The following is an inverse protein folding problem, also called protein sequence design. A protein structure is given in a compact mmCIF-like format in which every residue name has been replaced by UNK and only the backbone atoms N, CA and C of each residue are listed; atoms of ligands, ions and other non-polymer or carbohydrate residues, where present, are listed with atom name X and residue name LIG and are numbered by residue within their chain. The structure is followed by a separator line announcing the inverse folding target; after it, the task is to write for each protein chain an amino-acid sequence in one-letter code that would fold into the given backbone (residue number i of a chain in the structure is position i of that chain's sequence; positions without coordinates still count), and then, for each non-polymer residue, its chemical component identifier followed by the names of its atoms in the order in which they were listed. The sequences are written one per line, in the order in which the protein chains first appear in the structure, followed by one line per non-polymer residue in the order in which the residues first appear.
data_IF_373457823855
#
_entry.id   IF_373457823855
#
_cell.length_a   1.000
_cell.length_b   1.000
_cell.length_c   1.000
_cell.angle_alpha   90.00
_cell.angle_beta   90.00
_cell.angle_gamma   90.00
#
_symmetry.space_group_name_H-M   'P 1'
#
loop_
_entity.id
_entity.type
_entity.pdbx_description
1 polymer ?
#
# COMPACT_ATOMS: atom_id res chain seq x y z
N UNK A 1 12.06 -65.86 -8.20
CA UNK A 1 12.93 -64.82 -6.71
C UNK A 1 12.55 -63.38 -7.39
N UNK A 2 12.19 -63.07 -6.01
CA UNK A 2 11.48 -61.23 -5.75
C UNK A 2 12.35 -60.26 -6.23
N UNK A 3 12.07 -59.28 -6.39
CA UNK A 3 11.87 -57.93 -6.37
C UNK A 3 11.58 -57.25 -7.39
N UNK A 4 10.29 -56.43 -6.78
CA UNK A 4 10.18 -55.23 -7.53
C UNK A 4 9.44 -54.36 -6.04
N UNK A 5 10.32 -53.74 -5.96
CA UNK A 5 10.62 -52.38 -5.25
C UNK A 5 11.01 -51.38 -5.85
N UNK A 6 10.67 -50.62 -6.88
CA UNK A 6 10.59 -49.34 -7.64
C UNK A 6 9.32 -49.03 -8.92
N UNK A 7 9.33 -47.64 -8.62
CA UNK A 7 8.50 -47.50 -9.72
C UNK A 7 7.98 -47.14 -10.99
N UNK A 8 8.28 -48.58 -11.58
CA UNK A 8 9.11 -48.72 -13.03
C UNK A 8 8.62 -50.58 -13.08
N UNK A 9 7.39 -50.38 -13.62
CA UNK A 9 6.33 -52.16 -14.57
C UNK A 9 7.05 -52.27 -15.73
N UNK A 10 8.19 -53.11 -15.39
CA UNK A 10 8.42 -53.71 -16.81
C UNK A 10 7.45 -54.81 -17.95
N UNK A 11 6.13 -54.33 -18.24
CA UNK A 11 5.66 -55.50 -19.10
C UNK A 11 5.86 -55.81 -20.40
N UNK A 12 6.28 -56.74 -20.14
CA UNK A 12 7.23 -57.51 -21.71
C UNK A 12 6.02 -58.45 -22.50
N UNK A 13 5.49 -58.03 -23.59
CA UNK A 13 4.53 -58.83 -24.12
C UNK A 13 4.87 -59.44 -25.82
N UNK A 14 5.38 -60.65 -26.13
CA UNK A 14 6.15 -60.79 -27.58
C UNK A 14 7.33 -60.29 -28.06
N UNK A 15 8.29 -60.39 -26.84
CA UNK A 15 9.69 -59.98 -27.25
C UNK A 15 10.02 -58.84 -27.34
N UNK A 16 8.95 -57.49 -27.15
CA UNK A 16 8.97 -56.22 -27.07
C UNK A 16 9.10 -55.36 -25.61
N UNK A 17 9.50 -55.26 -24.79
CA UNK A 17 9.45 -54.32 -23.51
C UNK A 17 9.25 -52.78 -24.01
N UNK A 18 8.33 -52.11 -23.97
CA UNK A 18 7.75 -51.31 -23.48
C UNK A 18 8.03 -50.90 -22.06
N UNK A 19 8.89 -49.21 -21.52
CA UNK A 19 8.99 -48.46 -20.86
C UNK A 19 7.64 -47.67 -20.37
N UNK A 20 6.92 -48.32 -19.71
CA UNK A 20 5.90 -47.08 -19.74
C UNK A 20 5.64 -46.68 -18.39
N UNK A 21 5.94 -44.94 -18.46
CA UNK A 21 6.04 -44.26 -17.20
C UNK A 21 4.81 -43.84 -17.18
N UNK A 22 3.81 -44.77 -16.10
CA UNK A 22 2.49 -44.39 -15.68
C UNK A 22 2.16 -43.62 -15.12
N UNK A 23 3.07 -42.91 -14.53
CA UNK A 23 3.18 -41.84 -13.02
C UNK A 23 3.56 -40.04 -13.11
N UNK A 24 4.35 -40.19 -14.46
CA UNK A 24 4.88 -38.86 -14.99
C UNK A 24 3.49 -37.54 -14.91
N UNK A 25 2.68 -38.08 -15.41
CA UNK A 25 1.96 -36.46 -16.03
C UNK A 25 1.20 -36.52 -15.20
N UNK A 26 0.52 -37.87 -14.32
CA UNK A 26 -0.69 -37.20 -12.95
C UNK A 26 0.01 -36.71 -11.88
N UNK A 27 1.26 -37.07 -11.47
CA UNK A 27 2.24 -36.21 -10.45
C UNK A 27 1.61 -34.60 -10.95
N UNK A 28 2.24 -34.29 -11.93
CA UNK A 28 2.24 -32.79 -12.34
C UNK A 28 1.36 -31.86 -12.51
N UNK A 29 0.60 -33.09 -12.72
CA UNK A 29 -1.26 -31.87 -13.23
C UNK A 29 -1.86 -31.96 -11.47
N UNK A 30 -1.67 -32.46 -10.17
CA UNK A 30 -1.84 -32.27 -9.22
C UNK A 30 -0.77 -31.33 -7.99
N UNK A 31 0.52 -31.05 -8.55
CA UNK A 31 1.44 -30.33 -7.99
C UNK A 31 1.04 -28.67 -8.47
N UNK A 32 0.96 -28.44 -9.73
CA UNK A 32 0.35 -26.89 -10.05
C UNK A 32 -0.70 -26.32 -9.24
N UNK A 33 -1.82 -27.10 -8.88
CA UNK A 33 -2.82 -27.15 -8.31
C UNK A 33 -2.41 -26.67 -6.99
N UNK A 34 -1.76 -26.98 -6.21
CA UNK A 34 -1.56 -27.22 -4.96
C UNK A 34 -0.19 -26.22 -4.65
N UNK A 35 0.63 -26.01 -5.06
CA UNK A 35 1.38 -25.19 -5.18
C UNK A 35 0.75 -23.96 -5.69
N UNK A 36 -0.47 -23.42 -5.90
CA UNK A 36 -1.07 -22.37 -6.70
C UNK A 36 -1.93 -22.45 -5.66
N UNK A 37 -2.25 -23.14 -4.51
CA UNK A 37 -3.01 -22.91 -3.42
C UNK A 37 -2.11 -22.74 -2.29
N UNK A 38 -1.34 -22.92 -2.39
CA UNK A 38 -0.52 -22.79 -1.15
C UNK A 38 0.54 -21.18 -1.07
N UNK A 39 0.72 -20.82 -2.10
CA UNK A 39 1.29 -19.34 -2.61
C UNK A 39 -0.33 -18.66 -2.64
N UNK A 40 -1.27 -18.94 -2.91
CA UNK A 40 -2.50 -17.74 -2.52
C UNK A 40 -2.59 -17.86 -1.76
N UNK A 41 -2.01 -19.13 -0.16
CA UNK A 41 -2.79 -18.62 1.34
C UNK A 41 -1.22 -17.96 1.52
N UNK A 42 -0.29 -17.84 1.26
CA UNK A 42 1.09 -17.21 1.54
C UNK A 42 0.65 -15.46 1.08
N UNK A 43 0.26 -15.36 0.10
CA UNK A 43 -0.29 -13.69 -0.44
C UNK A 43 -0.98 -13.32 0.35
N UNK A 44 -2.34 -14.16 1.19
CA UNK A 44 -3.08 -13.42 1.30
C UNK A 44 -3.79 -12.77 2.03
N UNK A 45 -2.79 -12.60 3.17
CA UNK A 45 -2.42 -11.81 4.77
C UNK A 45 -1.67 -10.29 3.65
N UNK A 46 -0.43 -10.40 3.41
CA UNK A 46 0.12 -9.50 2.69
C UNK A 46 -1.03 -8.52 1.84
N UNK A 47 -1.43 -9.28 1.00
CA UNK A 47 -2.66 -8.48 0.53
C UNK A 47 -3.83 -7.39 1.11
N UNK A 48 -3.75 -8.38 2.15
CA UNK A 48 -4.99 -7.77 3.47
C UNK A 48 -4.58 -6.36 3.97
N UNK A 49 -3.31 -6.79 4.28
CA UNK A 49 -2.07 -5.53 4.87
C UNK A 49 -2.12 -4.47 3.99
N UNK A 50 -2.18 -4.81 2.62
CA UNK A 50 -1.70 -4.11 1.22
C UNK A 50 -2.90 -2.71 1.26
N UNK A 51 -4.29 -3.82 1.14
CA UNK A 51 -5.51 -2.98 1.23
C UNK A 51 -5.99 -2.09 2.36
N UNK A 52 -5.41 -2.15 3.43
CA UNK A 52 -5.77 -1.60 5.03
C UNK A 52 -4.78 -0.42 4.41
N UNK A 53 -3.53 -0.81 4.92
CA UNK A 53 -2.19 0.38 4.17
C UNK A 53 -2.92 2.05 3.27
N UNK A 54 -3.81 1.19 1.81
CA UNK A 54 -4.06 1.53 1.31
C UNK A 54 -5.24 2.96 1.40
N UNK A 55 -6.41 1.94 1.94
CA UNK A 55 -7.26 2.86 2.56
C UNK A 55 -6.86 3.50 3.57
N UNK A 56 -6.20 3.05 4.65
CA UNK A 56 -5.46 4.55 5.65
C UNK A 56 -4.92 5.29 5.40
N UNK A 57 -4.52 5.52 3.95
CA UNK A 57 -3.65 6.24 3.16
C UNK A 57 -4.65 7.18 2.66
N UNK A 58 -5.68 7.15 1.70
CA UNK A 58 -6.80 7.52 1.33
C UNK A 58 -7.38 8.54 2.61
N UNK A 59 -8.16 7.47 3.87
CA UNK A 59 -8.39 8.15 4.79
C UNK A 59 -7.68 9.61 5.48
N UNK A 60 -6.73 9.26 5.73
CA UNK A 60 -5.62 10.44 6.05
C UNK A 60 -5.16 11.23 5.23
N UNK A 61 -5.55 11.08 3.97
CA UNK A 61 -5.55 11.76 2.72
C UNK A 61 -6.88 13.04 2.55
N UNK A 62 -7.73 12.60 3.08
CA UNK A 62 -9.27 13.18 3.05
C UNK A 62 -9.00 13.72 4.21
N UNK A 63 -8.76 13.69 5.30
CA UNK A 63 -9.03 14.24 6.67
C UNK A 63 -7.73 15.10 6.33
N UNK A 64 -6.68 15.34 5.61
CA UNK A 64 -5.64 16.30 5.71
C UNK A 64 -6.38 17.30 4.86
N UNK A 65 -6.56 17.03 3.70
CA UNK A 65 -7.85 17.89 2.85
C UNK A 65 -8.80 18.82 3.30
N UNK A 66 -9.61 17.90 4.12
CA UNK A 66 -10.52 18.58 4.88
C UNK A 66 -9.97 19.70 6.24
N UNK A 67 -8.80 19.24 6.99
CA UNK A 67 -8.03 20.25 7.51
C UNK A 67 -7.43 21.24 7.31
N UNK A 68 -6.97 21.17 5.63
CA UNK A 68 -6.50 22.30 4.94
C UNK A 68 -7.47 23.09 4.43
N UNK A 69 -8.78 22.53 3.82
CA UNK A 69 -9.68 23.74 3.55
C UNK A 69 -10.72 24.05 4.54
N UNK A 70 -10.74 23.21 5.60
CA UNK A 70 -11.06 23.98 7.11
C UNK A 70 -10.42 25.37 7.03
N UNK A 71 -9.19 25.21 7.29
CA UNK A 71 -8.53 26.53 7.64
C UNK A 71 -7.99 27.26 6.43
N UNK A 72 -7.73 27.22 5.18
CA UNK A 72 -7.91 28.67 4.75
C UNK A 72 -9.66 29.27 4.48
N UNK A 73 -10.63 28.61 4.47
CA UNK A 73 -11.69 28.91 4.58
C UNK A 73 -11.78 29.96 5.78
N UNK A 74 -11.02 29.72 6.78
CA UNK A 74 -11.63 30.33 8.20
C UNK A 74 -10.26 31.77 8.30
N UNK A 75 -9.37 31.42 7.86
CA UNK A 75 -8.12 32.39 6.98
C UNK A 75 -9.51 33.57 6.22
N UNK A 76 -9.72 33.25 5.18
CA UNK A 76 -10.47 34.26 4.31
C UNK A 76 -11.79 34.79 4.68
N UNK A 77 -12.62 33.87 5.57
CA UNK A 77 -13.48 34.34 6.28
C UNK A 77 -13.36 35.28 7.26
N UNK A 78 -12.50 35.12 7.77
CA UNK A 78 -12.10 35.97 8.68
C UNK A 78 -11.33 37.44 8.20
N UNK A 79 -10.58 37.15 7.00
CA UNK A 79 -10.14 38.29 5.84
C UNK A 79 -11.30 39.29 5.85
N UNK A 80 -12.27 38.38 5.04
CA UNK A 80 -13.42 39.39 4.41
C UNK A 80 -14.19 39.83 5.74
N UNK A 81 -14.49 39.38 6.70
CA UNK A 81 -15.55 40.01 7.84
C UNK A 81 -14.70 41.36 8.45
N UNK A 82 -13.15 41.28 8.83
CA UNK A 82 -12.14 42.43 9.04
C UNK A 82 -12.37 43.86 7.87
N UNK A 83 -12.53 42.74 6.38
CA UNK A 83 -12.51 43.98 5.71
C UNK A 83 -14.31 44.53 5.64
N UNK A 84 -14.94 44.24 5.90
CA UNK A 84 -16.59 44.70 6.20
C UNK A 84 -16.43 45.52 7.29
N UNK A 85 -15.99 45.60 8.30
CA UNK A 85 -15.60 45.98 9.71
C UNK A 85 -15.05 47.71 9.16
N UNK A 86 -14.28 47.73 8.33
CA UNK A 86 -13.81 49.21 7.74
C UNK A 86 -14.49 50.60 7.37
N UNK A 87 -14.90 50.86 8.24
CA UNK A 87 -15.45 52.37 8.42
C UNK A 87 -15.05 53.55 7.64
N UNK A 88 -13.41 53.99 8.14
CA UNK A 88 -12.87 55.21 7.73
C UNK A 88 -11.33 54.54 7.58
N UNK A 89 -10.66 55.60 7.24
CA UNK A 89 -9.19 55.51 6.51
C UNK A 89 -8.01 54.83 7.80
N UNK A 90 -8.32 55.10 8.63
CA UNK A 90 -7.63 54.83 9.35
C UNK A 90 -7.90 52.94 9.93
N UNK A 91 -9.30 52.19 10.22
CA UNK A 91 -9.58 51.56 9.90
C UNK A 91 -8.90 50.98 8.64
N UNK A 92 -8.62 51.19 7.76
CA UNK A 92 -8.30 50.99 6.41
C UNK A 92 -6.84 50.53 6.82
N UNK A 93 -6.06 51.60 7.20
CA UNK A 93 -4.49 51.58 7.37
C UNK A 93 -4.12 50.44 8.78
N UNK A 94 -5.39 50.03 9.97
CA UNK A 94 -4.90 49.27 10.44
C UNK A 94 -5.02 48.20 9.79
N UNK A 95 -6.23 47.65 8.77
CA UNK A 95 -6.63 46.35 7.73
C UNK A 95 -5.40 45.65 7.20
N UNK A 96 -4.75 46.89 6.54
CA UNK A 96 -3.47 47.20 5.60
C UNK A 96 -2.07 46.30 6.46
N UNK A 97 -2.23 46.76 7.52
CA UNK A 97 -0.84 46.57 8.45
C UNK A 97 -1.01 45.01 9.03
N UNK A 98 -2.07 44.77 9.08
CA UNK A 98 -2.68 43.39 9.43
C UNK A 98 -2.79 42.26 8.60
N UNK A 99 -2.25 42.50 7.15
CA UNK A 99 -1.81 41.99 6.15
C UNK A 99 -0.84 41.29 6.04
N UNK A 100 0.12 41.42 6.54
CA UNK A 100 1.75 41.54 6.65
C UNK A 100 1.55 39.79 7.82
N UNK A 101 0.95 40.07 9.01
CA UNK A 101 0.90 38.85 9.58
C UNK A 101 -0.33 37.76 9.24
N UNK A 102 -1.40 38.09 8.67
CA UNK A 102 -2.07 37.07 7.80
C UNK A 102 -1.41 36.21 6.86
N UNK A 103 -0.19 37.26 5.86
CA UNK A 103 0.70 36.34 5.03
C UNK A 103 1.87 35.37 5.82
N UNK A 104 1.78 35.63 6.67
CA UNK A 104 2.99 35.26 7.77
C UNK A 104 2.52 33.77 8.17
N UNK A 105 0.67 34.26 8.45
CA UNK A 105 -0.22 32.58 9.30
C UNK A 105 -0.50 31.85 7.84
N UNK A 106 -0.58 32.18 6.49
CA UNK A 106 -0.23 31.34 5.32
C UNK A 106 0.70 30.67 5.28
N UNK A 107 1.93 31.39 5.19
CA UNK A 107 3.44 30.81 5.32
C UNK A 107 3.45 29.44 6.11
N UNK A 108 3.23 29.54 7.25
CA UNK A 108 3.55 29.03 8.41
C UNK A 108 2.42 27.90 8.29
N UNK A 109 1.10 27.97 7.48
CA UNK A 109 0.22 26.74 7.19
C UNK A 109 0.82 25.91 6.53
N UNK A 110 1.48 26.65 5.33
CA UNK A 110 1.55 25.97 3.89
C UNK A 110 2.80 24.85 4.41
N UNK A 111 3.38 25.43 5.15
CA UNK A 111 5.22 24.89 5.55
C UNK A 111 4.59 23.67 6.08
N UNK A 112 3.03 23.88 7.25
CA UNK A 112 2.67 22.72 8.31
C UNK A 112 2.64 21.80 7.10
N UNK A 113 1.77 21.78 5.73
CA UNK A 113 0.46 21.48 5.11
C UNK A 113 1.78 20.67 4.11
N UNK A 114 2.70 21.37 3.92
CA UNK A 114 4.00 20.49 2.85
C UNK A 114 4.33 19.26 4.46
N UNK A 115 4.88 19.22 5.25
CA UNK A 115 5.27 18.77 6.41
C UNK A 115 4.26 17.55 6.41
N UNK A 116 2.95 17.74 6.98
CA UNK A 116 1.73 16.35 7.03
C UNK A 116 1.56 15.69 5.78
N UNK A 117 1.61 16.54 4.18
CA UNK A 117 1.92 14.98 3.61
C UNK A 117 2.74 14.31 3.09
N UNK A 118 4.34 14.91 3.35
CA UNK A 118 5.45 14.37 3.37
C UNK A 118 5.38 12.93 4.73
N UNK A 119 4.98 13.44 5.63
CA UNK A 119 4.62 12.37 6.59
C UNK A 119 3.91 11.06 6.34
N UNK A 120 2.96 11.53 5.43
CA UNK A 120 1.88 10.55 5.07
C UNK A 120 2.28 9.60 3.93
N UNK A 121 2.87 10.29 3.07
CA UNK A 121 3.56 9.54 2.05
C UNK A 121 4.79 8.81 2.62
N UNK A 122 5.65 9.46 3.22
CA UNK A 122 7.35 8.62 4.16
C UNK A 122 6.14 7.46 4.81
N UNK A 123 4.88 7.18 5.87
CA UNK A 123 4.74 6.43 6.55
C UNK A 123 3.94 5.25 5.37
N UNK A 124 3.26 5.98 4.37
CA UNK A 124 2.97 4.54 3.30
C UNK A 124 3.87 3.83 2.75
N UNK A 125 4.85 4.42 2.43
CA UNK A 125 6.18 4.29 1.32
C UNK A 125 6.77 3.19 2.78
N UNK A 126 6.68 3.53 3.60
CA UNK A 126 7.37 2.65 4.58
C UNK A 126 6.59 1.32 5.21
N UNK A 127 5.48 1.36 5.06
CA UNK A 127 4.35 0.33 5.29
C UNK A 127 4.64 -0.83 4.05
N UNK A 128 4.76 -0.47 3.00
CA UNK A 128 4.87 -0.64 1.22
C UNK A 128 6.38 -1.43 1.18
N UNK A 129 7.20 -1.16 1.45
CA UNK A 129 8.75 -1.49 2.07
C UNK A 129 8.74 -2.98 2.85
N UNK A 130 7.49 -2.79 4.40
CA UNK A 130 7.89 -3.69 4.79
C UNK A 130 6.92 -4.76 4.64
N UNK A 131 6.08 -4.25 3.70
CA UNK A 131 5.19 -5.45 2.85
C UNK A 131 5.89 -5.80 2.13
N UNK A 132 6.77 -5.48 0.92
CA UNK A 132 7.79 -6.16 0.17
C UNK A 132 8.65 -6.69 1.15
N UNK A 133 9.53 -6.49 1.95
CA UNK A 133 9.73 -7.40 3.01
C UNK A 133 9.62 -8.90 3.13
N UNK A 134 8.23 -8.62 3.58
CA UNK A 134 7.22 -9.87 4.56
C UNK A 134 6.97 -10.89 3.46
N UNK A 135 6.71 -9.96 2.32
CA UNK A 135 7.05 -11.10 1.02
C UNK A 135 7.85 -11.68 0.39
N UNK A 136 8.92 -11.01 0.82
CA UNK A 136 10.24 -11.64 0.55
C UNK A 136 10.24 -12.59 0.71
N UNK A 137 10.84 -13.09 2.70
CA UNK A 137 10.97 -14.03 3.75
C UNK A 137 10.17 -15.21 3.47
N UNK A 138 8.69 -14.55 3.22
CA UNK A 138 7.70 -15.94 2.97
C UNK A 138 7.95 -16.59 1.68
N UNK A 139 8.24 -15.96 0.24
CA UNK A 139 8.82 -16.85 -0.56
C UNK A 139 10.27 -17.46 -0.83
N UNK A 140 11.62 -17.04 -0.27
CA UNK A 140 12.59 -17.43 -0.02
C UNK A 140 12.15 -18.82 1.09
N UNK A 141 12.39 -19.86 0.48
CA UNK A 141 12.16 -21.20 0.95
C UNK A 141 13.42 -20.93 2.52
N UNK A 142 13.42 -21.13 3.86
CA UNK A 142 14.38 -20.83 4.74
C UNK A 142 15.09 -22.07 4.37
N UNK A 143 16.52 -21.60 4.07
CA UNK A 143 17.54 -22.63 3.45
C UNK A 143 18.04 -23.45 4.56
N UNK A 144 17.47 -24.90 4.63
CA UNK A 144 17.93 -25.81 5.78
C UNK A 144 18.38 -26.87 4.73
#
# INVERSE_FOLDING_TARGET
MSRTEGPWMLRCSNGCCILHCSNFKERAVIATPFKLLEASRMLAEPLVRLNRAAAANAENMVAFQMSALNSYLTISLNQLKAAAEITDIASLQDFCQRQTEIAKTVQQKLLSDARAISGIDGWFTAEMDDLALTVLDELLPKAV
#
